data_IF_611410613007
#
_entry.id   IF_611410613007
#
_cell.length_a   1.000
_cell.length_b   1.000
_cell.length_c   1.000
_cell.angle_alpha   90.00
_cell.angle_beta   90.00
_cell.angle_gamma   90.00
#
_symmetry.space_group_name_H-M   'P 1'
#
loop_
_entity.id
_entity.type
_entity.pdbx_description
1 polymer ?
#
# COMPACT_ATOMS: atom_id res chain seq x y z
N UNK A 1 20.20 -3.26 9.10
CA UNK A 1 19.64 -3.30 7.63
C UNK A 1 18.03 -3.07 7.44
N UNK A 2 17.15 -2.22 7.18
CA UNK A 2 15.80 -2.30 7.29
C UNK A 2 15.76 -2.89 5.78
N UNK A 3 14.79 -4.25 6.29
CA UNK A 3 14.48 -5.20 5.13
C UNK A 3 13.71 -4.86 4.62
N UNK A 4 13.12 -5.01 3.07
CA UNK A 4 12.09 -4.10 2.53
C UNK A 4 10.99 -5.64 2.71
N UNK A 5 10.05 -4.58 3.06
CA UNK A 5 8.49 -5.00 3.81
C UNK A 5 7.42 -4.60 3.46
N UNK A 6 6.66 -5.49 2.96
CA UNK A 6 4.80 -5.05 2.76
C UNK A 6 4.33 -6.03 3.41
N UNK A 7 3.25 -5.26 4.37
CA UNK A 7 2.31 -5.73 5.42
C UNK A 7 0.74 -4.96 4.63
N UNK A 8 -0.09 -5.87 5.05
CA UNK A 8 -1.01 -5.58 4.52
C UNK A 8 -2.43 -5.93 5.77
N UNK A 9 -2.94 -5.05 6.34
CA UNK A 9 -3.67 -5.07 7.37
C UNK A 9 -5.11 -4.84 6.75
N UNK A 10 -6.40 -5.87 7.07
CA UNK A 10 -7.54 -5.27 6.93
C UNK A 10 -8.31 -4.90 7.51
N UNK A 11 -9.15 -3.69 7.07
CA UNK A 11 -9.82 -2.83 8.60
C UNK A 11 -11.65 -3.45 7.73
N UNK A 12 -12.12 -4.62 7.93
CA UNK A 12 -12.90 -5.16 7.75
C UNK A 12 -14.35 -4.17 8.28
N UNK A 13 -14.25 -3.64 9.22
CA UNK A 13 -14.92 -2.72 9.76
C UNK A 13 -15.61 -1.46 8.74
N UNK A 14 -14.82 -1.41 8.18
CA UNK A 14 -14.24 0.12 7.74
C UNK A 14 -14.30 0.05 6.16
N UNK A 15 -14.40 -1.43 5.71
CA UNK A 15 -14.29 -1.94 4.39
C UNK A 15 -13.38 -1.66 3.50
N UNK A 16 -11.69 -1.71 4.30
CA UNK A 16 -10.64 -1.34 3.21
C UNK A 16 -9.65 -2.10 3.76
N UNK A 17 -8.64 -1.99 3.33
CA UNK A 17 -7.24 -2.41 3.72
C UNK A 17 -6.18 -1.80 3.63
N UNK A 18 -4.80 -1.81 4.32
CA UNK A 18 -3.81 -0.66 4.30
C UNK A 18 -2.79 -1.72 4.02
N UNK A 19 -2.44 -0.97 2.67
CA UNK A 19 -0.63 -1.32 2.43
C UNK A 19 0.37 -0.47 3.44
N UNK A 20 1.08 -0.99 4.02
CA UNK A 20 2.36 -0.23 4.29
C UNK A 20 3.81 -0.78 3.92
N UNK A 21 4.06 0.06 3.08
CA UNK A 21 5.90 -0.27 2.50
C UNK A 21 6.66 0.18 3.03
N UNK A 22 7.76 -0.85 3.26
CA UNK A 22 8.90 -0.30 4.03
C UNK A 22 10.28 -0.51 3.16
N UNK A 23 10.99 0.42 2.38
CA UNK A 23 12.27 0.21 2.09
C UNK A 23 12.88 0.84 1.26
N UNK A 24 14.16 0.82 0.57
CA UNK A 24 14.99 1.52 0.54
C UNK A 24 14.39 2.83 -0.52
N UNK A 25 14.63 4.28 -0.65
CA UNK A 25 13.75 4.72 -0.88
C UNK A 25 14.75 5.11 -3.19
N UNK A 26 13.90 5.77 -4.16
CA UNK A 26 14.49 5.36 -5.30
C UNK A 26 13.18 6.04 -6.26
N UNK A 27 13.83 6.80 -7.54
CA UNK A 27 13.21 7.56 -7.89
C UNK A 27 11.79 6.65 -8.58
N UNK A 28 10.95 7.57 -8.64
CA UNK A 28 9.42 6.57 -9.38
C UNK A 28 9.13 5.49 -7.87
N UNK A 29 9.24 5.18 -6.74
CA UNK A 29 8.82 4.69 -5.97
C UNK A 29 7.27 4.76 -5.71
N UNK A 30 6.97 5.29 -5.38
CA UNK A 30 5.48 6.02 -5.21
C UNK A 30 4.43 5.62 -6.54
N UNK A 31 5.49 6.19 -7.76
CA UNK A 31 4.46 6.16 -9.08
C UNK A 31 3.85 4.72 -9.23
N UNK A 32 5.26 3.53 -9.34
CA UNK A 32 5.48 2.21 -9.77
C UNK A 32 4.50 1.48 -8.30
N UNK A 33 4.47 2.14 -7.31
CA UNK A 33 2.98 1.55 -5.91
C UNK A 33 1.75 2.28 -6.48
N UNK A 34 1.42 2.97 -6.52
CA UNK A 34 0.05 3.27 -7.23
C UNK A 34 -0.14 2.89 -8.62
N UNK A 35 0.96 2.84 -9.42
CA UNK A 35 0.32 2.02 -10.83
C UNK A 35 0.03 0.28 -10.67
N UNK A 36 0.91 -0.04 -9.18
CA UNK A 36 0.80 -1.15 -9.40
C UNK A 36 -0.49 -2.20 -8.66
N UNK A 37 -1.09 -0.59 -7.79
CA UNK A 37 -2.41 -1.04 -7.01
C UNK A 37 -2.90 -0.61 -8.09
N UNK A 38 -3.21 0.10 -9.00
CA UNK A 38 -4.26 0.19 -9.79
C UNK A 38 -4.61 -1.03 -11.01
N UNK A 39 -3.30 -1.48 -11.30
CA UNK A 39 -3.35 -2.44 -12.19
C UNK A 39 -4.07 -3.82 -11.77
N UNK A 40 -3.61 -3.82 -10.52
CA UNK A 40 -4.52 -4.82 -9.37
C UNK A 40 -6.01 -4.20 -8.97
N UNK A 41 -6.62 -3.12 -9.69
CA UNK A 41 -7.99 -2.87 -9.96
C UNK A 41 -8.61 -2.61 -8.14
N UNK A 42 -7.40 -1.67 -7.26
CA UNK A 42 -7.30 -1.15 -6.47
C UNK A 42 -7.49 0.42 -6.01
N UNK A 43 -8.78 0.66 -5.22
CA UNK A 43 -9.03 1.97 -5.36
C UNK A 43 -8.33 2.82 -4.24
N UNK A 44 -7.21 3.93 -4.39
CA UNK A 44 -6.73 4.27 -3.07
C UNK A 44 -7.49 5.93 -2.72
N UNK A 45 -8.21 5.70 -1.39
CA UNK A 45 -8.29 6.19 -1.03
C UNK A 45 -7.90 7.60 -0.40
N UNK A 46 -6.74 7.09 0.60
CA UNK A 46 -6.03 7.99 1.58
C UNK A 46 -4.50 7.49 1.32
N UNK A 47 -3.44 7.80 1.08
CA UNK A 47 -2.29 7.86 1.30
C UNK A 47 -1.06 8.51 2.22
N UNK A 48 -0.18 8.03 3.11
CA UNK A 48 0.53 8.59 3.95
C UNK A 48 2.27 8.62 3.04
N UNK A 49 2.51 9.19 2.92
CA UNK A 49 4.31 8.56 2.01
C UNK A 49 5.17 9.73 3.16
N UNK A 50 5.97 9.09 3.74
CA UNK A 50 7.30 10.12 4.57
C UNK A 50 8.59 8.96 3.60
N UNK A 51 9.67 9.78 3.66
CA UNK A 51 11.17 9.80 3.35
C UNK A 51 11.89 10.20 4.37
N UNK A 52 12.93 9.20 4.37
CA UNK A 52 14.02 9.92 5.30
C UNK A 52 15.03 9.07 4.92
N UNK A 53 16.41 10.17 4.67
CA UNK A 53 17.22 9.94 4.07
C UNK A 53 17.32 8.95 2.48
N UNK A 54 17.68 7.49 2.29
CA UNK A 54 17.85 6.54 1.82
C UNK A 54 16.89 5.67 1.77
N UNK A 55 15.65 5.82 2.46
CA UNK A 55 14.22 4.91 2.88
C UNK A 55 13.31 6.07 2.96
N UNK A 56 12.48 4.94 2.38
CA UNK A 56 10.78 5.32 2.03
C UNK A 56 9.47 4.40 3.06
N UNK A 57 8.78 5.24 3.39
CA UNK A 57 7.58 4.36 4.40
C UNK A 57 6.41 5.32 3.50
N UNK A 58 5.52 4.11 2.49
CA UNK A 58 4.48 4.48 2.39
C UNK A 58 3.32 3.59 2.73
N UNK A 59 2.06 4.18 3.02
CA UNK A 59 0.85 3.42 3.57
C UNK A 59 -0.08 4.29 2.50
N UNK A 60 -1.27 3.13 2.20
CA UNK A 60 -1.68 2.89 1.17
C UNK A 60 -3.31 2.99 1.86
N UNK A 61 -4.08 3.47 1.42
CA UNK A 61 -5.94 2.80 2.02
C UNK A 61 -6.39 2.91 0.94
N UNK A 62 -6.73 1.18 0.49
CA UNK A 62 -7.30 1.01 -0.47
C UNK A 62 -8.35 0.45 -0.27
N UNK A 63 -8.87 -0.05 -1.45
CA UNK A 63 -10.19 -0.96 -1.27
C UNK A 63 -10.43 -1.54 -2.81
N UNK A 64 -11.11 -2.97 -2.88
CA UNK A 64 -11.05 -3.39 -4.56
C UNK A 64 -12.05 -2.73 -5.33
N UNK A 65 -12.36 -2.82 -6.40
CA UNK A 65 -13.04 -2.21 -7.14
C UNK A 65 -14.49 -2.87 -7.23
N UNK A 66 -14.88 -4.29 -6.57
CA UNK A 66 -15.84 -4.58 -6.43
C UNK A 66 -16.47 -4.72 -4.97
N UNK A 67 -15.87 -3.86 -4.37
CA UNK A 67 -15.88 -3.61 -3.26
C UNK A 67 -15.87 -4.58 -2.15
N UNK A 68 -15.09 -5.44 -2.33
CA UNK A 68 -14.68 -6.33 -1.04
C UNK A 68 -13.29 -5.79 -0.67
N UNK A 69 -12.87 -5.63 0.60
CA UNK A 69 -11.90 -5.82 1.58
C UNK A 69 -10.95 -7.23 0.65
N UNK A 70 -9.81 -6.74 0.78
CA UNK A 70 -8.72 -7.39 0.16
C UNK A 70 -8.57 -8.81 1.60
N UNK A 71 -9.20 -9.96 0.88
CA UNK A 71 -9.61 -11.19 2.12
C UNK A 71 -8.27 -11.91 2.05
N UNK A 72 -7.54 -11.57 3.05
CA UNK A 72 -6.01 -12.65 3.13
C UNK A 72 -6.78 -14.24 3.84
N UNK A 73 -8.38 -14.65 4.17
CA UNK A 73 -8.38 -15.44 4.41
C UNK A 73 -7.73 -16.78 3.88
N UNK A 74 -6.28 -17.67 3.91
CA UNK A 74 -6.44 -18.54 3.62
C UNK A 74 -6.82 -19.84 4.07
#
# INVERSE_FOLDING_TARGET
MVKRMVRIESCDEKGYSIVSIDCKDRPRLMFDTVCTLTDMQYVIFHASISSHEAYAFQEYFIRHIDGYALNTAS
#
